data_IF_026333502393
#
_entry.id   IF_026333502393
#
_cell.length_a   1.000
_cell.length_b   1.000
_cell.length_c   1.000
_cell.angle_alpha   90.00
_cell.angle_beta   90.00
_cell.angle_gamma   90.00
#
_symmetry.space_group_name_H-M   'P 1'
#
loop_
_entity.id
_entity.type
_entity.pdbx_description
1 polymer ?
#
# COMPACT_ATOMS: atom_id res chain seq x y z
N UNK A 1 -25.70 -59.43 -39.88
CA UNK A 1 -24.38 -58.98 -39.82
C UNK A 1 -24.50 -57.56 -39.05
N UNK A 2 -24.40 -57.39 -37.85
CA UNK A 2 -24.53 -56.12 -37.16
C UNK A 2 -23.72 -54.71 -36.95
N UNK A 3 -24.37 -54.14 -36.90
CA UNK A 3 -24.38 -52.59 -36.19
C UNK A 3 -22.79 -52.58 -36.37
N UNK A 4 -22.15 -51.13 -36.60
CA UNK A 4 -21.18 -50.15 -35.88
C UNK A 4 -20.76 -49.28 -36.78
N UNK A 5 -21.04 -48.05 -36.84
CA UNK A 5 -20.20 -47.03 -36.73
C UNK A 5 -20.32 -45.31 -35.51
N UNK A 6 -20.09 -45.76 -34.33
CA UNK A 6 -20.12 -44.40 -33.55
C UNK A 6 -18.87 -43.51 -34.03
N UNK A 7 -19.88 -42.62 -34.63
CA UNK A 7 -18.55 -40.70 -34.54
C UNK A 7 -18.79 -40.44 -32.86
N UNK A 8 -17.49 -40.90 -32.47
CA UNK A 8 -17.47 -39.98 -31.07
C UNK A 8 -16.86 -38.67 -31.36
N UNK A 9 -17.79 -37.23 -31.88
CA UNK A 9 -17.36 -36.01 -31.87
C UNK A 9 -16.46 -36.17 -30.50
N UNK A 10 -15.12 -35.21 -30.63
CA UNK A 10 -14.52 -35.26 -29.46
C UNK A 10 -14.66 -33.82 -29.37
N UNK A 11 -15.76 -32.65 -28.83
CA UNK A 11 -15.53 -31.84 -28.10
C UNK A 11 -14.37 -31.38 -27.23
N UNK A 12 -13.07 -30.68 -28.14
CA UNK A 12 -12.32 -29.98 -27.54
C UNK A 12 -12.73 -28.98 -26.17
N UNK A 13 -13.26 -29.24 -24.61
CA UNK A 13 -13.39 -28.19 -24.40
C UNK A 13 -12.02 -27.48 -23.82
N UNK A 14 -12.07 -26.33 -24.66
CA UNK A 14 -10.86 -25.32 -24.40
C UNK A 14 -11.22 -25.18 -22.63
N UNK A 15 -10.48 -25.36 -21.55
CA UNK A 15 -10.30 -25.18 -20.53
C UNK A 15 -9.57 -23.55 -20.30
N UNK A 16 -10.62 -22.57 -20.18
CA UNK A 16 -10.27 -21.40 -19.97
C UNK A 16 -9.41 -21.24 -18.18
N UNK A 17 -8.09 -21.54 -18.31
CA UNK A 17 -7.42 -21.20 -16.39
C UNK A 17 -7.21 -19.84 -16.67
N UNK A 18 -8.64 -19.72 -15.62
CA UNK A 18 -8.28 -18.52 -15.02
C UNK A 18 -7.12 -17.96 -14.17
N UNK A 19 -6.53 -17.15 -15.14
CA UNK A 19 -5.07 -16.51 -14.43
C UNK A 19 -5.72 -15.98 -13.37
N UNK A 20 -5.23 -16.74 -12.23
CA UNK A 20 -5.26 -15.69 -10.36
C UNK A 20 -4.60 -14.43 -11.07
N UNK A 21 -4.71 -13.52 -10.36
CA UNK A 21 -4.21 -12.19 -10.03
C UNK A 21 -3.11 -12.37 -9.77
N UNK A 22 -1.67 -12.30 -10.00
CA UNK A 22 -0.50 -12.65 -9.72
C UNK A 22 -0.08 -10.93 -9.02
N UNK A 23 -0.07 -11.10 -7.89
CA UNK A 23 0.35 -10.03 -6.96
C UNK A 23 1.43 -10.30 -6.10
N UNK A 24 2.81 -10.46 -7.28
CA UNK A 24 3.45 -11.06 -6.68
C UNK A 24 4.92 -9.83 -5.66
N UNK A 25 5.52 -8.80 -6.33
CA UNK A 25 5.98 -8.20 -5.08
C UNK A 25 5.60 -6.64 -5.27
N UNK A 26 6.42 -5.82 -4.25
CA UNK A 26 6.20 -4.82 -4.04
C UNK A 26 7.55 -4.22 -4.19
N UNK A 27 8.15 -3.52 -4.70
CA UNK A 27 9.79 -2.17 -4.91
C UNK A 27 9.06 -1.55 -3.45
N UNK A 28 10.31 -1.75 -2.16
CA UNK A 28 10.21 -0.80 -1.05
C UNK A 28 11.85 -0.34 -0.99
N UNK A 29 11.40 1.26 -1.07
CA UNK A 29 12.50 1.97 -0.86
C UNK A 29 12.75 3.12 0.09
N UNK A 30 14.09 3.67 0.85
CA UNK A 30 13.99 4.83 1.72
C UNK A 30 14.46 4.17 2.85
N UNK A 31 14.88 5.37 3.56
CA UNK A 31 15.57 5.58 4.51
C UNK A 31 15.17 5.01 5.97
N UNK A 32 14.02 5.06 6.23
CA UNK A 32 13.03 4.72 7.38
C UNK A 32 12.42 3.72 7.85
N UNK A 33 12.02 3.00 6.22
CA UNK A 33 11.55 1.66 6.49
C UNK A 33 11.50 0.66 7.10
N UNK A 34 10.90 0.30 7.74
CA UNK A 34 10.97 -0.82 8.66
C UNK A 34 11.31 -2.40 8.25
N UNK A 35 10.86 -2.72 6.99
CA UNK A 35 11.29 -3.58 6.01
C UNK A 35 13.25 -3.08 5.48
N UNK A 36 13.99 -3.93 5.13
CA UNK A 36 14.71 -3.48 4.05
C UNK A 36 14.34 -3.30 2.59
N UNK A 37 15.35 -2.15 2.38
CA UNK A 37 15.57 -1.83 0.74
C UNK A 37 14.93 -2.71 -0.26
N UNK A 38 14.43 -3.14 -1.36
CA UNK A 38 14.35 -3.64 -1.96
C UNK A 38 12.77 -4.62 -2.68
N UNK A 39 12.62 -5.63 -3.00
CA UNK A 39 11.78 -6.26 -3.74
C UNK A 39 10.96 -7.09 -2.90
N UNK A 40 9.96 -7.06 -2.33
CA UNK A 40 9.40 -7.92 -1.38
C UNK A 40 7.95 -8.52 -1.52
N UNK A 41 8.16 -9.79 -1.70
CA UNK A 41 6.71 -10.27 -1.37
C UNK A 41 5.48 -9.47 -0.87
N UNK A 42 4.64 -9.55 -1.63
CA UNK A 42 2.65 -8.96 -0.85
C UNK A 42 1.93 -10.30 -0.37
N UNK A 43 1.90 -9.72 0.74
CA UNK A 43 1.24 -10.95 1.59
C UNK A 43 -0.28 -10.69 1.72
N UNK A 44 -0.81 -12.31 1.36
CA UNK A 44 -2.55 -12.01 1.40
C UNK A 44 -2.63 -12.19 2.72
N UNK A 45 -3.77 -11.34 3.71
CA UNK A 45 -4.00 -11.39 5.12
C UNK A 45 -5.60 -11.93 5.19
N UNK A 46 -6.53 -11.53 4.09
CA UNK A 46 -7.78 -11.95 4.03
C UNK A 46 -8.23 -11.68 2.37
N UNK A 47 -8.91 -12.49 1.97
CA UNK A 47 -9.68 -12.38 1.19
C UNK A 47 -9.64 -11.08 0.32
N UNK A 48 -8.77 -11.03 -0.51
CA UNK A 48 -8.43 -9.25 -1.63
C UNK A 48 -7.56 -8.26 -0.85
N UNK A 49 -7.22 -8.96 0.51
CA UNK A 49 -6.96 -7.96 1.19
C UNK A 49 -5.19 -8.45 1.30
N UNK A 50 -4.25 -7.48 1.20
CA UNK A 50 -2.87 -7.46 0.90
C UNK A 50 -2.26 -6.69 1.80
N UNK A 51 -1.35 -6.86 2.67
CA UNK A 51 -0.72 -6.02 3.59
C UNK A 51 1.01 -5.74 2.24
N UNK A 52 1.29 -4.48 2.29
CA UNK A 52 2.68 -4.10 1.59
C UNK A 52 3.30 -3.70 2.86
N UNK A 53 4.49 -4.13 3.25
CA UNK A 53 5.70 -3.74 3.92
C UNK A 53 6.14 -2.33 4.21
N UNK A 54 5.70 -1.41 4.04
CA UNK A 54 5.87 0.01 4.02
C UNK A 54 5.62 0.86 5.36
N UNK A 55 6.44 -0.03 6.64
CA UNK A 55 5.94 0.39 7.98
C UNK A 55 7.21 1.12 8.12
N UNK A 56 6.94 2.52 9.15
CA UNK A 56 7.82 3.52 8.97
C UNK A 56 8.62 4.01 10.49
N UNK A 57 9.53 3.54 11.24
CA UNK A 57 10.02 4.02 12.15
C UNK A 57 11.13 5.69 12.00
N UNK A 58 10.37 6.39 12.71
CA UNK A 58 11.40 7.34 12.92
C UNK A 58 11.40 7.93 14.75
N UNK A 59 12.74 8.15 15.27
CA UNK A 59 13.15 8.25 16.73
C UNK A 59 14.10 10.04 16.45
N UNK A 60 13.80 10.77 17.20
CA UNK A 60 14.42 11.86 17.16
C UNK A 60 15.01 11.98 18.57
N UNK A 61 16.47 12.13 19.42
CA UNK A 61 16.91 12.20 20.73
C UNK A 61 16.80 13.60 20.69
N UNK A 62 16.92 13.82 22.02
CA UNK A 62 16.99 15.61 22.54
C UNK A 62 18.13 15.92 21.66
N UNK A 63 19.48 15.49 21.40
CA UNK A 63 20.82 16.29 20.78
C UNK A 63 20.59 16.83 19.19
N UNK A 64 19.68 16.13 18.68
CA UNK A 64 19.24 16.23 17.25
C UNK A 64 17.68 17.24 17.04
N UNK A 65 17.79 18.54 16.29
CA UNK A 65 17.38 19.59 15.72
C UNK A 65 16.11 18.96 15.37
N UNK A 66 15.91 17.71 14.15
CA UNK A 66 15.37 17.12 13.39
C UNK A 66 15.89 15.68 13.10
N UNK A 67 14.46 15.21 13.14
CA UNK A 67 14.73 13.94 12.50
C UNK A 67 13.45 13.65 11.20
N UNK A 68 14.22 13.09 9.89
CA UNK A 68 12.97 13.08 8.96
C UNK A 68 13.77 11.60 8.38
N UNK A 69 12.69 11.11 7.55
CA UNK A 69 12.55 9.38 7.27
C UNK A 69 11.51 9.29 6.32
N UNK A 70 11.65 8.86 5.12
CA UNK A 70 10.83 8.15 3.98
C UNK A 70 10.92 6.66 4.10
N UNK A 71 9.68 6.20 3.88
CA UNK A 71 9.32 4.94 3.55
C UNK A 71 8.29 4.65 1.97
N UNK A 72 8.75 3.94 1.01
CA UNK A 72 8.29 4.39 -0.45
C UNK A 72 7.75 3.24 -0.94
N UNK A 73 6.46 2.69 -1.40
CA UNK A 73 6.80 1.31 -2.61
C UNK A 73 6.30 1.72 -3.75
N UNK A 74 6.54 0.91 -4.68
CA UNK A 74 6.01 0.62 -6.02
C UNK A 74 5.20 -0.74 -6.22
N UNK A 75 4.32 -0.92 -6.78
CA UNK A 75 3.11 -1.92 -6.71
C UNK A 75 3.00 -1.91 -8.25
N UNK A 76 3.50 -2.87 -9.02
CA UNK A 76 2.79 -3.27 -10.58
C UNK A 76 1.72 -4.26 -10.94
N UNK A 77 0.51 -3.46 -11.32
CA UNK A 77 -0.53 -3.90 -11.38
C UNK A 77 -1.06 -4.30 -12.99
N UNK A 78 -0.94 -5.79 -13.46
CA UNK A 78 -1.64 -6.09 -14.54
C UNK A 78 -2.71 -6.82 -14.59
N UNK A 79 -3.90 -6.71 -15.30
CA UNK A 79 -5.52 -7.29 -15.11
C UNK A 79 -4.99 -7.98 -16.88
N UNK A 80 -5.86 -9.21 -16.09
CA UNK A 80 -6.19 -10.26 -17.28
C UNK A 80 -6.91 -9.55 -18.53
N UNK A 81 -6.85 -10.44 -20.06
CA UNK A 81 -7.95 -10.21 -20.92
C UNK A 81 -9.87 -9.36 -20.62
N UNK A 82 -9.91 -8.64 -20.66
CA UNK A 82 -11.36 -8.42 -20.49
C UNK A 82 -11.80 -7.85 -18.76
N UNK A 83 -10.69 -7.73 -18.08
CA UNK A 83 -10.82 -7.63 -16.78
C UNK A 83 -9.96 -6.23 -16.18
N UNK A 84 -10.17 -5.70 -14.96
CA UNK A 84 -9.61 -4.88 -14.58
C UNK A 84 -9.38 -4.22 -13.29
N UNK A 85 -8.20 -4.23 -12.65
CA UNK A 85 -7.94 -4.12 -11.08
C UNK A 85 -8.24 -2.90 -10.45
N UNK A 86 -9.29 -3.11 -9.37
CA UNK A 86 -9.48 -1.59 -8.26
C UNK A 86 -8.42 -2.25 -7.46
N UNK A 87 -7.93 -0.97 -6.97
CA UNK A 87 -7.40 -0.77 -5.78
C UNK A 87 -8.14 -0.16 -5.15
N UNK A 88 -8.80 -0.42 -3.66
CA UNK A 88 -9.76 -0.01 -2.71
C UNK A 88 -9.13 0.17 -1.28
N UNK A 89 -9.85 0.61 -0.33
CA UNK A 89 -9.71 0.69 1.22
C UNK A 89 -8.55 0.73 1.37
N UNK A 90 -7.60 1.80 1.26
CA UNK A 90 -6.35 1.68 2.01
C UNK A 90 -6.44 2.02 3.38
N UNK A 91 -5.78 1.25 3.97
CA UNK A 91 -5.70 1.59 5.74
C UNK A 91 -3.75 1.97 6.27
N UNK A 92 -3.35 2.42 6.67
CA UNK A 92 -2.38 2.37 7.77
C UNK A 92 -2.21 2.75 8.91
N UNK A 93 -2.09 2.08 10.04
CA UNK A 93 -2.37 2.67 11.76
C UNK A 93 -0.88 3.12 11.53
N UNK A 94 -1.06 4.84 11.91
CA UNK A 94 -0.08 5.71 12.65
C UNK A 94 -0.09 5.69 14.27
N UNK A 95 0.84 5.82 14.72
CA UNK A 95 1.57 6.51 15.94
C UNK A 95 2.32 7.47 16.12
N UNK A 96 2.20 8.99 16.46
CA UNK A 96 2.87 10.02 16.63
C UNK A 96 2.78 10.51 18.12
N UNK A 97 4.29 11.19 18.68
CA UNK A 97 4.69 11.14 19.96
C UNK A 97 5.54 12.22 19.84
N UNK A 98 5.16 13.26 20.55
CA UNK A 98 5.92 14.41 20.63
C UNK A 98 6.02 14.79 22.04
N UNK A 99 7.26 15.03 22.92
CA UNK A 99 7.59 14.93 24.12
C UNK A 99 7.38 16.75 24.53
N UNK A 100 7.59 17.05 25.62
CA UNK A 100 7.74 18.32 26.40
C UNK A 100 9.09 18.73 25.38
N UNK A 101 8.91 20.40 25.49
CA UNK A 101 9.99 21.49 24.92
C UNK A 101 9.89 21.74 23.32
N UNK A 102 9.06 21.99 23.47
CA UNK A 102 8.81 22.25 21.66
C UNK A 102 8.51 21.85 20.69
N UNK A 103 8.48 20.21 20.63
CA UNK A 103 8.08 18.91 19.80
C UNK A 103 7.26 18.96 18.92
N UNK A 104 7.18 18.93 17.51
CA UNK A 104 6.35 18.45 16.61
C UNK A 104 6.78 17.20 16.05
N UNK A 105 5.50 16.02 16.01
CA UNK A 105 5.92 14.59 15.41
C UNK A 105 4.88 14.51 14.15
N UNK A 106 4.93 14.53 12.89
CA UNK A 106 3.92 14.58 11.70
C UNK A 106 4.57 13.31 10.94
N UNK A 107 3.64 12.80 9.75
CA UNK A 107 3.83 11.99 9.08
C UNK A 107 2.90 12.34 7.80
N UNK A 108 3.19 12.66 6.74
CA UNK A 108 2.50 12.47 5.51
C UNK A 108 2.40 11.00 4.66
N UNK A 109 0.81 10.50 4.69
CA UNK A 109 0.70 9.52 3.64
C UNK A 109 0.01 10.13 1.82
N UNK A 110 0.67 9.38 1.12
CA UNK A 110 0.27 9.85 -0.08
C UNK A 110 -0.08 8.08 -0.78
N UNK A 111 -1.03 7.96 -1.25
CA UNK A 111 -1.51 6.49 -2.44
C UNK A 111 -1.76 6.97 -3.54
N UNK A 112 -1.73 6.70 -4.86
CA UNK A 112 -1.88 7.16 -5.87
C UNK A 112 -0.60 6.45 -7.52
N UNK A 113 -1.80 6.14 -8.29
CA UNK A 113 -1.65 5.73 -9.52
C UNK A 113 -0.36 6.81 -10.35
N UNK A 114 0.63 6.08 -10.62
CA UNK A 114 1.69 6.63 -11.50
C UNK A 114 1.54 7.27 -12.61
N UNK A 115 1.68 8.61 -12.84
CA UNK A 115 1.52 9.84 -14.01
C UNK A 115 0.25 10.50 -13.17
N UNK A 116 -0.45 10.36 -12.27
CA UNK A 116 -1.49 11.19 -11.83
C UNK A 116 -1.11 11.47 -10.40
N UNK A 117 -1.95 12.81 -10.21
CA UNK A 117 -1.88 13.49 -9.18
C UNK A 117 -1.95 12.83 -7.81
N UNK A 118 -1.37 12.81 -6.96
CA UNK A 118 -1.15 12.51 -5.74
C UNK A 118 -2.32 13.51 -4.58
N UNK A 119 -2.91 12.83 -3.23
CA UNK A 119 -3.90 13.41 -2.36
C UNK A 119 -2.97 12.97 -1.39
N UNK A 120 -2.22 14.24 -0.65
CA UNK A 120 -1.33 13.81 0.77
C UNK A 120 -2.69 14.00 1.73
N UNK A 121 -2.56 12.95 2.80
CA UNK A 121 -2.68 12.96 4.03
C UNK A 121 -1.63 13.45 5.11
N UNK A 122 -2.12 14.13 6.13
CA UNK A 122 -1.05 14.76 7.00
C UNK A 122 -2.11 14.25 8.71
N UNK A 123 -0.97 13.81 9.63
CA UNK A 123 -1.34 13.99 10.59
C UNK A 123 -0.10 14.29 11.60
N UNK A 124 -0.44 15.29 12.64
CA UNK A 124 0.64 16.00 13.16
C UNK A 124 -0.16 15.88 14.64
N UNK A 125 0.69 16.28 15.83
CA UNK A 125 1.27 16.05 17.03
C UNK A 125 1.81 17.56 17.18
N UNK A 126 1.86 18.38 18.33
CA UNK A 126 2.62 19.24 18.94
C UNK A 126 2.40 19.00 20.53
N UNK A 127 3.64 19.06 20.68
CA UNK A 127 4.17 19.30 22.70
C UNK A 127 5.01 20.52 23.11
N UNK A 128 4.40 21.19 23.83
CA UNK A 128 4.59 22.32 24.48
C UNK A 128 5.69 22.17 25.91
N UNK A 129 4.10 21.86 26.54
CA UNK A 129 4.72 21.48 28.13
C UNK A 129 4.46 20.20 28.18
N UNK A 130 3.65 19.50 28.12
CA UNK A 130 2.81 17.88 28.22
C UNK A 130 3.08 17.10 26.81
N UNK A 131 3.44 15.98 27.45
CA UNK A 131 3.61 14.75 26.00
C UNK A 131 2.72 14.52 25.30
N UNK A 132 2.84 14.51 23.86
CA UNK A 132 1.45 14.61 23.62
C UNK A 132 1.74 13.13 22.36
N UNK A 133 0.06 12.33 22.07
CA UNK A 133 0.37 11.10 21.78
C UNK A 133 -0.84 11.15 20.72
N UNK A 134 -0.99 10.69 19.34
CA UNK A 134 -1.90 10.39 18.63
C UNK A 134 -1.61 8.99 17.60
N UNK A 135 -2.57 8.49 18.39
CA UNK A 135 -2.74 7.12 17.11
C UNK A 135 -4.41 7.08 16.50
N UNK A 136 -4.29 7.07 14.96
CA UNK A 136 -4.93 7.08 14.20
C UNK A 136 -4.51 6.29 13.26
N UNK A 137 -5.34 6.36 12.24
CA UNK A 137 -5.42 5.70 10.68
C UNK A 137 -5.58 6.38 9.93
N UNK A 138 -4.47 6.14 9.05
CA UNK A 138 -4.40 7.26 7.59
C UNK A 138 -4.72 5.95 6.66
N UNK A 139 -5.76 6.81 5.43
CA UNK A 139 -5.89 6.01 4.17
C UNK A 139 -6.82 6.70 3.49
N UNK A 140 -7.01 6.27 2.28
CA UNK A 140 -8.18 6.50 2.03
C UNK A 140 -9.69 5.39 2.17
N UNK A 141 -10.95 5.84 1.99
CA UNK A 141 -11.98 4.44 1.56
C UNK A 141 -12.33 4.71 0.60
N UNK A 142 -12.71 3.45 -0.35
CA UNK A 142 -13.40 3.56 -1.77
C UNK A 142 -11.94 3.36 -2.94
N UNK A 143 -12.23 3.44 -3.82
CA UNK A 143 -10.98 3.37 -4.99
C UNK A 143 -10.17 4.35 -4.95
N UNK A 144 -8.53 4.10 -4.59
CA UNK A 144 -7.63 4.58 -4.81
C UNK A 144 -7.11 4.44 -6.41
N UNK A 145 -7.37 3.03 -6.90
CA UNK A 145 -6.90 3.10 -8.09
C UNK A 145 -7.77 1.99 -8.97
N UNK A 146 -7.69 2.36 -10.58
CA UNK A 146 -8.92 1.59 -11.28
C UNK A 146 -7.48 1.73 -12.62
N UNK A 147 -7.22 0.30 -13.26
CA UNK A 147 -6.85 0.07 -14.10
C UNK A 147 -7.89 -0.20 -15.60
N UNK A 148 -7.05 0.35 -16.75
CA UNK A 148 -8.09 0.15 -18.28
C UNK A 148 -8.16 -1.31 -18.04
N UNK A 149 -9.18 -1.50 -18.97
CA UNK A 149 -9.49 -3.40 -19.38
C UNK A 149 -7.94 -3.74 -19.75
N UNK A 150 -7.84 -5.24 -19.35
CA UNK A 150 -6.34 -5.56 -20.18
C UNK A 150 -5.23 -4.56 -19.33
N UNK A 151 -5.70 -3.67 -18.53
CA UNK A 151 -4.32 -2.95 -18.66
C UNK A 151 -3.63 -3.09 -17.89
N UNK A 152 -2.50 -1.94 -17.65
CA UNK A 152 -1.41 -2.18 -16.28
C UNK A 152 -1.50 -0.96 -15.82
N UNK A 153 -0.83 -0.35 -14.80
CA UNK A 153 -0.41 0.31 -13.71
C UNK A 153 0.56 0.14 -12.98
N UNK A 154 1.20 1.43 -12.50
CA UNK A 154 1.90 1.40 -11.36
C UNK A 154 0.90 1.90 -9.96
N UNK A 155 0.94 1.48 -8.96
CA UNK A 155 0.36 1.81 -8.06
C UNK A 155 2.00 2.31 -6.86
N UNK A 156 1.83 3.82 -6.59
CA UNK A 156 2.85 4.09 -5.57
C UNK A 156 2.15 4.45 -4.58
N UNK A 157 3.19 4.36 -3.76
CA UNK A 157 2.53 5.64 -2.28
C UNK A 157 3.92 5.75 -1.65
N UNK A 158 3.82 6.95 -0.98
CA UNK A 158 5.22 7.79 -0.08
C UNK A 158 4.30 8.14 1.42
N UNK A 159 5.10 7.57 2.26
CA UNK A 159 5.36 8.10 3.48
C UNK A 159 6.41 8.45 4.25
N UNK A 160 6.14 9.64 4.31
CA UNK A 160 7.23 10.21 4.92
C UNK A 160 7.11 11.33 6.62
N UNK A 161 7.79 10.47 7.19
CA UNK A 161 7.67 11.43 9.01
C UNK A 161 8.96 12.49 9.32
N UNK A 162 8.57 13.18 10.11
CA UNK A 162 9.04 14.39 10.94
C UNK A 162 8.83 14.67 12.21
N UNK A 163 10.02 14.49 12.76
CA UNK A 163 10.04 15.03 14.00
C UNK A 163 11.11 16.16 14.47
N UNK A 164 10.77 17.42 14.76
CA UNK A 164 11.53 18.36 15.01
C UNK A 164 11.32 19.15 16.19
N UNK A 165 12.24 19.71 16.59
CA UNK A 165 12.21 20.75 18.08
C UNK A 165 13.18 20.33 18.57
N UNK A 166 13.41 20.70 20.37
CA UNK A 166 14.18 20.80 21.22
C UNK A 166 13.88 19.26 21.76
N UNK A 167 12.65 18.91 22.19
CA UNK A 167 12.49 17.42 23.34
C UNK A 167 12.38 16.77 22.02
N UNK A 168 12.10 15.26 22.75
CA UNK A 168 12.24 14.00 21.48
C UNK A 168 11.14 13.96 20.89
N UNK A 169 11.17 12.88 20.30
CA UNK A 169 10.00 12.39 19.57
C UNK A 169 10.04 11.25 18.65
N UNK A 170 9.01 10.89 18.31
CA UNK A 170 8.61 9.63 17.35
C UNK A 170 7.58 9.37 16.61
N UNK A 171 8.03 8.93 15.30
CA UNK A 171 6.89 8.51 14.60
C UNK A 171 6.80 7.22 14.03
N UNK A 172 5.75 6.06 14.33
CA UNK A 172 5.53 4.85 13.78
C UNK A 172 4.45 4.75 12.90
N UNK A 173 4.74 4.41 11.58
CA UNK A 173 3.39 3.22 11.09
C UNK A 173 3.60 2.17 10.92
N UNK A 174 2.58 1.33 11.02
CA UNK A 174 2.48 -0.34 10.72
C UNK A 174 2.60 -0.39 9.11
N UNK A 175 2.70 -1.32 8.71
CA UNK A 175 2.39 -1.96 7.17
C UNK A 175 1.28 -1.14 6.64
N UNK A 176 0.73 -0.98 5.94
CA UNK A 176 0.16 -0.82 4.72
C UNK A 176 -0.91 -2.00 4.34
N UNK A 177 -2.17 -1.82 4.39
CA UNK A 177 -2.97 -2.56 3.69
C UNK A 177 -4.29 -1.75 2.89
N UNK A 178 -4.25 -2.88 1.87
CA UNK A 178 -5.33 -2.79 0.93
C UNK A 178 -5.77 -3.55 0.18
N UNK A 179 -7.71 -3.32 -0.06
CA UNK A 179 -7.91 -3.91 -0.83
C UNK A 179 -7.80 -4.15 -2.58
N UNK A 180 -7.34 -5.23 -2.85
CA UNK A 180 -6.94 -5.08 -4.42
C UNK A 180 -7.64 -6.71 -5.02
N UNK A 181 -8.28 -6.13 -6.13
CA UNK A 181 -9.37 -6.58 -6.65
C UNK A 181 -9.62 -7.11 -8.25
N UNK A 182 -10.25 -7.70 -8.77
CA UNK A 182 -9.89 -8.37 -10.13
C UNK A 182 -11.02 -8.37 -10.89
N UNK A 183 -11.54 -7.39 -11.44
CA UNK A 183 -13.65 -7.33 -11.50
C UNK A 183 -13.19 -7.57 -13.26
N UNK A 184 -14.47 -8.29 -13.77
CA UNK A 184 -14.90 -8.16 -14.94
C UNK A 184 -14.72 -6.85 -15.56
N UNK A 185 -14.62 -6.42 -16.74
CA UNK A 185 -14.96 -5.10 -17.54
C UNK A 185 -16.61 -5.06 -17.58
N UNK A 186 -16.77 -3.86 -17.28
CA UNK A 186 -18.56 -4.11 -18.14
C UNK A 186 -18.71 -3.69 -19.05
N UNK A 187 -19.01 -4.94 -20.06
CA UNK A 187 -19.15 -4.54 -21.76
C UNK A 187 -19.71 -3.40 -22.21
#
# INVERSE_FOLDING_TARGET
MGKGVILAAATSLCVMQAQALTLDSAEIAGNACEAAVGTHEIREIAAHRFLVPTGLYIRKDEDKRVARGTCTFALNLKASAGKKIVVSDSHQTTSLRAYPTNTRARVDLEIFKAGEQSVKQTLEVEALEQTSKLEKSLGQQGAVVETSCGGSAILRGNLAGTVMGEGRGRVFTRDLILSIEEVDCAN
#
